data_IF_755812649793
#
_entry.id   IF_755812649793
#
_cell.length_a   1.000
_cell.length_b   1.000
_cell.length_c   1.000
_cell.angle_alpha   90.00
_cell.angle_beta   90.00
_cell.angle_gamma   90.00
#
_symmetry.space_group_name_H-M   'P 1'
#
loop_
_entity.id
_entity.type
_entity.pdbx_description
1 polymer ?
#
# COMPACT_ATOMS: atom_id res chain seq x y z
N UNK A 1 11.68 12.31 2.71
CA UNK A 1 10.43 11.50 2.15
C UNK A 1 10.31 10.25 2.06
N UNK A 2 8.97 9.64 2.31
CA UNK A 2 8.56 8.19 2.37
C UNK A 2 8.57 8.13 0.97
N UNK A 3 9.00 6.42 0.99
CA UNK A 3 9.32 5.91 -0.41
C UNK A 3 7.82 5.14 -0.37
N UNK A 4 7.51 4.86 -1.41
CA UNK A 4 6.28 3.93 -1.61
C UNK A 4 6.18 3.28 -2.74
N UNK A 5 5.35 2.09 -3.12
CA UNK A 5 4.84 1.50 -4.07
C UNK A 5 3.36 1.38 -4.28
N UNK A 6 3.42 0.78 -5.75
CA UNK A 6 1.77 0.79 -5.88
C UNK A 6 1.46 -0.38 -6.67
N UNK A 7 0.37 -1.29 -6.33
CA UNK A 7 0.38 -2.62 -6.97
C UNK A 7 -0.89 -2.89 -6.91
N UNK A 8 -1.36 -3.04 -8.41
CA UNK A 8 -2.82 -3.19 -8.98
C UNK A 8 -2.50 -3.91 -10.26
N UNK A 9 -3.48 -4.52 -10.86
CA UNK A 9 -3.55 -5.50 -12.10
C UNK A 9 -4.19 -4.63 -12.41
N UNK A 10 -4.99 -3.29 -12.38
CA UNK A 10 -5.84 -2.60 -13.43
C UNK A 10 -5.19 -1.25 -13.71
N UNK A 11 -4.85 -1.38 -15.24
CA UNK A 11 -4.04 -0.04 -15.56
C UNK A 11 -4.79 1.18 -15.00
N UNK A 12 -5.80 1.42 -15.53
CA UNK A 12 -6.81 2.46 -14.85
C UNK A 12 -6.48 2.83 -13.16
N UNK A 13 -6.47 2.12 -12.04
CA UNK A 13 -6.37 2.55 -11.53
C UNK A 13 -5.09 2.93 -10.88
N UNK A 14 -3.93 2.32 -11.44
CA UNK A 14 -2.59 2.17 -11.58
C UNK A 14 -2.29 3.57 -11.73
N UNK A 15 -2.93 4.27 -12.77
CA UNK A 15 -2.60 5.48 -13.56
C UNK A 15 -3.19 6.33 -12.85
N UNK A 16 -4.45 6.35 -11.95
CA UNK A 16 -5.06 7.48 -11.26
C UNK A 16 -4.48 7.69 -9.88
N UNK A 17 -4.13 6.43 -9.76
CA UNK A 17 -3.19 7.22 -8.47
C UNK A 17 -1.79 7.05 -8.72
N UNK A 18 -1.14 7.13 -9.29
CA UNK A 18 0.29 7.82 -9.87
C UNK A 18 -0.10 9.06 -10.62
N UNK A 19 -1.31 9.94 -11.46
CA UNK A 19 -0.94 10.89 -11.98
C UNK A 19 -1.70 11.56 -11.22
N UNK A 20 -2.94 11.50 -11.30
CA UNK A 20 -3.74 12.55 -10.34
C UNK A 20 -3.96 12.24 -9.19
N UNK A 21 -3.58 11.31 -7.60
CA UNK A 21 -3.80 11.73 -6.73
C UNK A 21 -2.35 12.26 -6.35
N UNK A 22 -2.41 13.48 -5.49
CA UNK A 22 -0.82 14.28 -4.83
C UNK A 22 -0.25 13.68 -3.58
N UNK A 23 0.47 12.71 -4.20
CA UNK A 23 1.28 12.42 -2.87
C UNK A 23 2.48 13.23 -2.65
N UNK A 24 2.80 14.29 -3.53
CA UNK A 24 4.13 14.92 -3.03
C UNK A 24 3.12 16.20 -1.85
N UNK A 25 2.07 16.22 -1.93
CA UNK A 25 1.40 16.74 -0.66
C UNK A 25 2.13 16.56 0.38
N UNK A 26 2.04 15.23 0.70
CA UNK A 26 2.23 14.19 2.28
C UNK A 26 3.69 13.95 2.17
N UNK A 27 4.49 14.82 0.92
CA UNK A 27 6.41 14.26 1.48
C UNK A 27 6.46 12.84 1.11
N UNK A 28 5.56 12.08 -0.34
CA UNK A 28 5.74 10.72 -0.46
C UNK A 28 5.79 10.59 -1.93
N UNK A 29 7.20 9.92 -2.08
CA UNK A 29 7.58 9.62 -3.35
C UNK A 29 6.66 8.06 -3.90
N UNK A 30 6.22 7.55 -5.08
CA UNK A 30 6.06 6.74 -5.39
C UNK A 30 7.21 6.16 -6.44
N UNK A 31 8.04 5.16 -5.74
CA UNK A 31 9.45 4.73 -6.32
C UNK A 31 8.73 4.16 -7.20
N UNK A 32 8.16 3.17 -7.62
CA UNK A 32 7.40 2.21 -8.33
C UNK A 32 6.16 1.53 -7.99
N UNK A 33 5.86 1.24 -9.72
CA UNK A 33 4.02 0.83 -9.56
C UNK A 33 4.32 -0.48 -10.63
N UNK A 34 3.39 -1.40 -9.50
CA UNK A 34 3.49 -2.89 -10.49
C UNK A 34 2.19 -3.41 -10.96
N UNK A 35 2.08 -4.42 -11.89
CA UNK A 35 1.04 -4.48 -12.01
C UNK A 35 0.68 -6.19 -11.79
N UNK A 36 1.62 -6.76 -10.88
CA UNK A 36 1.21 -7.74 -10.23
C UNK A 36 1.89 -7.88 -8.95
N UNK A 37 1.99 -8.89 -7.68
CA UNK A 37 2.34 -9.12 -6.87
C UNK A 37 4.15 -10.00 -6.77
N UNK A 38 3.97 -10.69 -8.19
CA UNK A 38 5.42 -11.31 -7.92
C UNK A 38 6.46 -10.89 -8.37
N UNK A 39 6.18 -9.58 -9.04
CA UNK A 39 7.29 -8.45 -9.56
C UNK A 39 7.28 -7.65 -8.63
N UNK A 40 6.12 -7.26 -7.41
CA UNK A 40 6.72 -5.97 -6.50
C UNK A 40 7.51 -6.96 -5.28
N UNK A 41 7.14 -8.45 -5.16
CA UNK A 41 7.96 -9.26 -4.18
C UNK A 41 9.25 -9.05 -4.39
N UNK A 42 9.66 -9.31 -5.54
CA UNK A 42 11.17 -8.91 -6.22
C UNK A 42 11.98 -7.88 -5.84
N UNK A 43 10.92 -6.63 -5.97
CA UNK A 43 11.69 -5.01 -5.68
C UNK A 43 11.85 -5.39 -4.25
N UNK A 44 10.46 -5.83 -3.67
CA UNK A 44 10.81 -5.43 -2.23
C UNK A 44 12.25 -6.47 -1.66
N UNK A 45 12.56 -7.34 -1.70
CA UNK A 45 13.43 -8.66 -1.63
C UNK A 45 14.77 -7.70 -1.29
N UNK A 46 14.75 -6.52 -2.56
CA UNK A 46 15.97 -5.78 -2.18
C UNK A 46 16.16 -4.09 -2.32
N UNK A 47 14.69 -3.75 -1.82
CA UNK A 47 14.36 -2.10 -1.71
C UNK A 47 13.76 -2.01 -0.41
N UNK A 48 13.64 -1.38 -0.05
CA UNK A 48 13.12 -0.98 1.51
C UNK A 48 11.92 0.08 1.17
N UNK A 49 10.33 -0.34 1.41
CA UNK A 49 9.57 0.89 1.44
C UNK A 49 8.85 1.09 2.72
N UNK A 50 8.50 2.61 2.82
CA UNK A 50 7.57 2.53 3.84
C UNK A 50 6.30 2.35 3.60
N UNK A 51 5.89 2.24 2.80
CA UNK A 51 4.33 2.67 2.27
C UNK A 51 4.13 1.10 1.22
N UNK A 52 3.39 0.13 1.29
CA UNK A 52 2.45 -0.38 0.76
C UNK A 52 1.36 -0.42 -0.19
N UNK A 53 1.39 -0.05 -1.40
CA UNK A 53 -0.96 0.31 -1.60
C UNK A 53 -0.48 -0.76 -2.50
N UNK A 54 -1.55 -2.01 -2.17
CA UNK A 54 -1.75 -2.98 -2.88
C UNK A 54 -3.31 -3.33 -2.88
N UNK A 55 -3.60 -3.58 -4.46
CA UNK A 55 -4.93 -4.35 -4.82
C UNK A 55 -4.91 -5.67 -3.90
N UNK A 56 -6.06 -6.29 -4.11
CA UNK A 56 -5.79 -7.58 -2.82
C UNK A 56 -6.00 -8.92 -4.16
N UNK A 57 -6.68 -8.56 -4.68
CA UNK A 57 -7.66 -9.88 -5.93
C UNK A 57 -6.65 -9.31 -7.18
N UNK A 58 -5.28 -10.04 -7.43
CA UNK A 58 -4.62 -10.00 -8.57
C UNK A 58 -4.06 -11.63 -8.87
N UNK A 59 -3.96 -12.21 -10.28
CA UNK A 59 -3.55 -13.03 -10.21
C UNK A 59 -2.11 -13.80 -9.38
N UNK A 60 -1.88 -15.21 -9.07
CA UNK A 60 -0.67 -15.88 -8.65
C UNK A 60 -0.99 -15.56 -7.52
N UNK A 61 -0.25 -14.40 -6.91
CA UNK A 61 -0.12 -13.66 -5.37
C UNK A 61 -1.08 -12.15 -5.51
N UNK A 62 -1.78 -12.71 -4.28
CA UNK A 62 -2.68 -11.38 -3.64
C UNK A 62 -2.40 -10.80 -3.20
N UNK A 63 -3.08 -9.49 -2.55
CA UNK A 63 -2.50 -8.30 -2.39
C UNK A 63 -2.33 -9.09 -0.69
N UNK A 64 -2.68 -9.70 -0.21
CA UNK A 64 -2.44 -9.88 1.45
C UNK A 64 -1.28 -11.01 1.55
N UNK A 65 -1.10 -11.91 0.67
CA UNK A 65 0.15 -12.74 0.57
C UNK A 65 1.37 -11.61 0.58
N UNK A 66 1.35 -10.78 -0.55
CA UNK A 66 2.58 -9.60 -0.91
C UNK A 66 2.57 -9.40 0.49
N UNK A 67 1.92 -8.75 1.53
CA UNK A 67 1.65 -7.68 2.08
C UNK A 67 2.43 -8.38 3.87
N UNK A 68 1.96 -9.80 3.55
CA UNK A 68 2.86 -10.89 4.58
C UNK A 68 4.22 -10.93 4.55
N UNK A 69 4.34 -11.30 3.16
CA UNK A 69 6.08 -11.39 2.99
C UNK A 69 6.39 -10.26 3.24
N UNK A 70 6.22 -9.00 2.78
CA UNK A 70 6.86 -7.44 2.70
C UNK A 70 6.89 -7.61 3.96
N UNK A 71 5.96 -7.79 5.06
CA UNK A 71 5.96 -7.49 6.14
C UNK A 71 7.25 -8.40 7.32
N UNK A 72 7.41 -9.74 6.68
CA UNK A 72 8.23 -10.98 7.25
C UNK A 72 9.51 -10.39 7.06
N UNK A 73 10.12 -9.40 5.96
CA UNK A 73 11.43 -8.90 5.58
C UNK A 73 11.33 -7.28 6.36
N UNK A 74 10.56 -6.51 6.41
CA UNK A 74 10.04 -4.72 6.68
C UNK A 74 9.08 -5.28 7.92
N UNK A 75 9.29 -5.70 8.82
CA UNK A 75 7.93 -5.18 10.10
C UNK A 75 7.17 -3.94 9.73
N UNK A 76 8.28 -2.94 9.83
CA UNK A 76 7.30 -1.82 10.38
C UNK A 76 7.12 -1.03 8.55
N UNK A 77 6.79 -1.83 7.47
CA UNK A 77 6.31 -1.86 6.57
C UNK A 77 4.69 -1.43 7.09
N UNK A 78 4.00 0.21 6.22
CA UNK A 78 2.89 0.46 6.12
C UNK A 78 1.97 -0.12 5.12
N UNK A 79 0.73 -0.57 5.20
CA UNK A 79 -0.13 -1.19 4.09
C UNK A 79 -1.62 -0.26 4.24
N UNK A 80 -1.61 -0.30 2.88
CA UNK A 80 -2.87 0.31 2.65
C UNK A 80 -3.75 -1.21 1.45
N UNK A 81 -4.72 -1.43 1.87
CA UNK A 81 -5.37 -2.60 0.48
C UNK A 81 -6.31 -1.53 0.28
N UNK A 82 -6.17 -1.68 -1.62
CA UNK A 82 -7.63 -1.58 -2.14
C UNK A 82 -8.20 -2.60 -3.24
N UNK A 83 -9.28 -2.43 -3.04
CA UNK A 83 -10.30 -4.06 -3.39
C UNK A 83 -11.47 -3.38 -3.91
N UNK A 84 -12.26 -3.92 -4.40
CA UNK A 84 -13.92 -4.12 -4.95
C UNK A 84 -14.46 -4.66 -4.03
N UNK A 85 -15.83 -3.63 -4.39
CA UNK A 85 -16.50 -4.22 -2.97
C UNK A 85 -17.29 -5.66 -2.50
N UNK A 86 -17.23 -6.50 -3.75
CA UNK A 86 -17.31 -7.75 -4.10
C UNK A 86 -15.92 -9.05 -2.89
N UNK A 87 -14.83 -8.62 -2.70
CA UNK A 87 -13.81 -9.03 -2.50
C UNK A 87 -14.15 -9.15 -0.42
N UNK A 88 -15.35 -8.50 0.30
CA UNK A 88 -15.12 -8.44 1.61
C UNK A 88 -14.50 -9.36 2.38
N UNK A 89 -14.23 -11.19 1.40
CA UNK A 89 -13.73 -11.92 2.42
C UNK A 89 -13.03 -11.82 2.75
N UNK A 90 -12.00 -11.01 2.41
CA UNK A 90 -10.13 -10.43 2.52
C UNK A 90 -10.46 -9.33 3.66
N UNK A 91 -11.48 -9.26 3.89
CA UNK A 91 -11.39 -7.78 5.36
C UNK A 91 -10.71 -8.46 6.28
N UNK A 92 -11.08 -9.47 6.57
CA UNK A 92 -9.84 -10.37 7.59
C UNK A 92 -8.72 -10.49 8.02
N UNK A 93 -8.46 -10.65 6.95
CA UNK A 93 -7.06 -11.09 6.65
C UNK A 93 -6.28 -10.00 6.49
N UNK A 94 -7.00 -8.60 6.33
CA UNK A 94 -6.13 -7.27 5.81
C UNK A 94 -6.06 -6.40 7.42
N UNK A 95 -7.23 -6.88 8.22
CA UNK A 95 -7.49 -6.43 9.64
C UNK A 95 -6.46 -6.96 10.50
N UNK A 96 -6.05 -8.50 10.30
CA UNK A 96 -5.34 -9.21 10.99
C UNK A 96 -3.77 -8.96 10.76
N UNK A 97 -3.53 -8.18 9.50
CA UNK A 97 -2.50 -7.66 9.35
C UNK A 97 -2.18 -6.16 10.04
N UNK A 98 -3.22 -5.82 10.79
CA UNK A 98 -3.04 -4.53 11.25
C UNK A 98 -2.83 -3.47 10.09
N UNK A 99 -3.07 -3.60 8.93
CA UNK A 99 -2.98 -2.62 7.68
C UNK A 99 -3.79 -1.03 8.22
N UNK A 100 -3.03 0.00 7.41
CA UNK A 100 -3.54 1.04 7.99
C UNK A 100 -5.07 1.42 7.85
N UNK A 101 -5.23 0.75 6.38
CA UNK A 101 -6.42 0.77 5.89
C UNK A 101 -6.65 0.05 4.50
N UNK A 102 -8.40 -0.17 4.62
CA UNK A 102 -8.66 -0.80 3.62
C UNK A 102 -9.76 0.32 2.74
N UNK A 103 -9.67 0.67 1.42
CA UNK A 103 -10.07 1.37 0.58
C UNK A 103 -10.67 0.45 -0.43
N UNK A 104 -12.23 0.93 -0.42
CA UNK A 104 -12.87 -0.22 -1.98
C UNK A 104 -12.71 0.84 -3.16
N UNK A 105 -12.40 0.40 -4.18
CA UNK A 105 -12.78 0.86 -5.61
C UNK A 105 -14.16 1.26 -5.68
N UNK A 106 -14.42 2.42 -6.61
CA UNK A 106 -13.34 3.32 -7.10
C UNK A 106 -13.05 3.79 -5.71
N UNK A 107 -11.30 4.61 -5.72
CA UNK A 107 -11.01 5.35 -4.87
C UNK A 107 -11.26 6.49 -4.68
N UNK A 108 -11.52 7.01 -3.37
CA UNK A 108 -12.01 8.56 -2.95
C UNK A 108 -10.84 8.71 -2.30
N UNK A 109 -10.17 10.01 -3.13
CA UNK A 109 -9.27 10.56 -2.50
C UNK A 109 -9.09 11.47 -1.30
N UNK A 110 -10.59 11.72 -0.60
CA UNK A 110 -10.52 12.48 0.78
C UNK A 110 -10.18 11.03 1.43
N UNK A 111 -10.55 9.28 1.43
CA UNK A 111 -10.80 8.78 2.16
C UNK A 111 -8.91 8.34 1.99
N UNK A 112 -8.41 8.54 0.99
CA UNK A 112 -7.08 8.40 0.85
C UNK A 112 -6.35 9.03 1.45
N UNK A 113 -6.72 10.65 1.54
CA UNK A 113 -5.99 11.53 2.33
C UNK A 113 -5.88 10.65 3.86
N UNK A 114 -7.28 10.72 4.47
CA UNK A 114 -7.34 10.15 5.64
C UNK A 114 -6.37 9.15 6.15
N UNK A 115 -6.06 7.75 4.94
CA UNK A 115 -4.98 6.59 5.33
C UNK A 115 -3.80 7.32 5.03
N UNK A 116 -3.60 7.84 4.37
CA UNK A 116 -2.05 8.57 4.21
C UNK A 116 -1.20 9.49 5.39
N UNK A 117 -2.15 10.40 5.80
CA UNK A 117 -1.94 10.97 6.96
C UNK A 117 -1.98 10.16 8.20
N UNK A 118 -2.80 8.64 8.56
CA UNK A 118 -2.59 8.07 9.20
C UNK A 118 -1.00 7.90 9.00
N UNK A 119 -0.58 7.04 7.79
CA UNK A 119 0.75 6.58 7.95
C UNK A 119 2.02 7.86 7.93
N UNK A 120 2.20 8.51 7.31
CA UNK A 120 2.75 9.77 7.93
C UNK A 120 3.25 10.31 9.40
N UNK A 121 1.84 10.03 10.38
CA UNK A 121 1.89 10.19 11.56
C UNK A 121 2.33 9.29 12.15
N UNK A 122 2.08 8.00 12.15
CA UNK A 122 2.57 6.46 12.14
C UNK A 122 4.26 6.18 12.02
N UNK A 123 4.90 7.06 10.66
CA UNK A 123 5.86 7.01 10.44
C UNK A 123 6.79 7.80 11.02
N UNK A 124 6.44 9.16 11.37
CA UNK A 124 7.18 10.15 12.04
C UNK A 124 6.66 9.81 13.65
N UNK A 125 6.16 9.56 14.29
CA UNK A 125 6.37 8.75 15.40
C UNK A 125 7.35 7.84 15.66
N UNK A 126 7.60 7.00 14.58
CA UNK A 126 8.24 6.00 14.81
C UNK A 126 9.52 6.58 14.73
N UNK A 127 10.10 7.33 13.80
CA UNK A 127 11.44 7.95 13.69
C UNK A 127 11.72 8.73 15.53
N UNK A 128 10.60 9.78 15.50
CA UNK A 128 10.60 10.27 16.95
C UNK A 128 11.51 9.44 18.02
N UNK A 129 10.68 8.27 18.27
CA UNK A 129 10.85 7.25 19.43
C UNK A 129 12.29 6.75 19.06
N UNK A 130 12.69 6.84 17.81
CA UNK A 130 13.89 5.84 17.70
C UNK A 130 14.91 6.55 18.07
N UNK A 131 14.76 8.34 17.83
CA UNK A 131 16.00 9.62 18.15
C UNK A 131 16.57 9.38 19.70
#
# INVERSE_FOLDING_TARGET
>A
MLRAIIVDDEQMVRHGLLSYYHWDKYNIEIVRVFADGATAFEYLAQNHVDLLVTDIVMPRMNGIELAQKAREKYEDIKIIFISGYTDTKYLWGALKMNAVDYIFKSVDFDELDAAVERVVYMVEKRNTERE
#
